data_IF_314016082325
#
_entry.id   IF_314016082325
#
_cell.length_a   1.000
_cell.length_b   1.000
_cell.length_c   1.000
_cell.angle_alpha   90.00
_cell.angle_beta   90.00
_cell.angle_gamma   90.00
#
_symmetry.space_group_name_H-M   'P 1'
#
loop_
_entity.id
_entity.type
_entity.pdbx_description
1 polymer ?
#
# COMPACT_ATOMS: atom_id res chain seq x y z
N UNK A 1 -5.91 19.15 -1.90
CA UNK A 1 -5.33 18.82 -3.13
C UNK A 1 -4.53 17.40 -2.88
N UNK A 2 -3.26 17.60 -2.13
CA UNK A 2 -2.28 15.95 -1.78
C UNK A 2 -3.51 14.88 -1.76
N UNK A 3 -4.67 14.92 -1.05
CA UNK A 3 -5.54 14.10 -1.14
C UNK A 3 -6.37 13.45 -1.69
N UNK A 4 -6.31 14.19 -2.90
CA UNK A 4 -6.90 13.62 -4.42
C UNK A 4 -6.27 13.62 -5.17
N UNK A 5 -4.94 13.88 -4.88
CA UNK A 5 -4.07 12.63 -6.24
C UNK A 5 -3.67 11.46 -5.88
N UNK A 6 -3.31 11.50 -4.38
CA UNK A 6 -3.75 10.07 -3.48
C UNK A 6 -4.72 9.13 -3.25
N UNK A 7 -5.92 9.62 -3.41
CA UNK A 7 -6.96 9.05 -3.90
C UNK A 7 -7.29 8.62 -4.87
N UNK A 8 -7.03 8.94 -6.21
CA UNK A 8 -6.40 8.71 -7.42
C UNK A 8 -5.56 7.83 -7.77
N UNK A 9 -4.26 7.96 -7.06
CA UNK A 9 -3.21 6.83 -6.81
C UNK A 9 -3.75 5.76 -6.05
N UNK A 10 -4.98 5.39 -5.39
CA UNK A 10 -5.54 4.60 -4.96
C UNK A 10 -7.21 4.02 -5.27
N UNK A 11 -8.26 4.64 -6.08
CA UNK A 11 -9.02 4.36 -7.02
C UNK A 11 -8.74 3.18 -7.65
N UNK A 12 -7.21 2.99 -8.22
CA UNK A 12 -6.72 1.87 -9.40
C UNK A 12 -6.19 0.46 -9.47
N UNK A 13 -5.24 0.40 -8.41
CA UNK A 13 -4.54 -1.09 -8.03
C UNK A 13 -5.97 -2.33 -7.93
N UNK A 14 -6.86 -1.95 -6.92
CA UNK A 14 -7.50 -3.40 -6.40
C UNK A 14 -8.67 -3.82 -8.08
N UNK A 15 -8.79 -2.56 -8.82
CA UNK A 15 -9.58 -2.97 -9.80
C UNK A 15 -9.36 -3.65 -11.29
N UNK A 16 -8.22 -2.89 -11.48
CA UNK A 16 -7.29 -3.14 -12.73
C UNK A 16 -6.70 -4.47 -12.31
N UNK A 17 -6.40 -4.72 -11.47
CA UNK A 17 -5.40 -6.31 -10.85
C UNK A 17 -6.62 -7.62 -11.14
N UNK A 18 -7.98 -7.59 -11.35
CA UNK A 18 -9.01 -8.30 -11.88
C UNK A 18 -9.32 -8.45 -13.11
N UNK A 19 -8.58 -7.08 -13.69
CA UNK A 19 -8.72 -7.01 -16.02
C UNK A 19 -7.59 -7.35 -16.54
N UNK A 20 -6.42 -7.44 -15.89
CA UNK A 20 -4.87 -7.77 -16.60
C UNK A 20 -5.54 -9.69 -16.65
N UNK A 21 -4.80 -10.21 -17.88
CA UNK A 21 -5.02 -11.07 -18.72
C UNK A 21 -4.17 -12.50 -18.01
N UNK A 22 -3.39 -11.79 -17.48
CA UNK A 22 -2.33 -12.74 -16.20
C UNK A 22 -2.84 -13.65 -15.45
N UNK A 23 -4.34 -13.70 -15.08
CA UNK A 23 -4.77 -14.27 -14.05
C UNK A 23 -4.69 -15.91 -13.92
N UNK A 24 -4.00 -16.49 -14.72
CA UNK A 24 -4.00 -18.23 -15.23
C UNK A 24 -2.52 -18.44 -15.11
N UNK A 25 -1.57 -17.37 -14.70
CA UNK A 25 -0.16 -17.70 -13.91
C UNK A 25 0.21 -16.86 -12.87
N UNK A 26 -0.63 -16.12 -12.56
CA UNK A 26 0.17 -15.44 -11.25
C UNK A 26 -0.55 -15.66 -10.47
N UNK A 27 -0.37 -17.28 -9.30
CA UNK A 27 -0.68 -17.93 -8.36
C UNK A 27 0.17 -17.38 -6.58
N UNK A 28 0.04 -16.48 -6.57
CA UNK A 28 0.65 -15.80 -4.94
C UNK A 28 0.15 -16.07 -3.85
N UNK A 29 0.56 -16.90 -3.05
CA UNK A 29 0.31 -18.08 -1.91
C UNK A 29 -0.69 -17.15 -1.34
N UNK A 30 -1.73 -17.72 -1.02
CA UNK A 30 -2.71 -17.23 -0.22
C UNK A 30 -2.14 -16.15 0.83
N UNK A 31 -1.26 -16.61 2.13
CA UNK A 31 -0.52 -15.65 2.96
C UNK A 31 -0.03 -14.66 2.62
N UNK A 32 1.19 -14.45 1.22
CA UNK A 32 1.47 -13.49 0.58
C UNK A 32 0.87 -12.51 -0.01
N UNK A 33 -0.56 -12.82 -0.03
CA UNK A 33 -1.43 -11.89 -0.87
C UNK A 33 -1.27 -10.14 0.09
N UNK A 34 -1.94 -9.81 1.09
CA UNK A 34 -1.64 -9.01 1.78
C UNK A 34 -0.11 -7.94 1.97
N UNK A 35 0.50 -8.67 2.00
CA UNK A 35 1.85 -8.29 2.12
C UNK A 35 2.29 -7.80 0.27
N UNK A 36 2.19 -8.45 -0.47
CA UNK A 36 2.04 -7.94 -1.98
C UNK A 36 1.63 -7.07 -2.49
N UNK A 37 0.17 -6.95 -1.87
CA UNK A 37 -0.73 -5.56 -2.22
C UNK A 37 -0.30 -4.78 -1.33
N UNK A 38 0.21 -5.03 0.09
CA UNK A 38 0.52 -3.45 0.59
C UNK A 38 2.01 -2.92 0.16
N UNK A 39 3.06 -3.93 -0.09
CA UNK A 39 3.60 -3.33 -1.03
C UNK A 39 4.06 -2.69 -2.73
N UNK A 40 2.70 -3.08 -3.20
CA UNK A 40 2.39 -2.11 -4.20
C UNK A 40 1.65 -1.06 -3.98
N UNK A 41 0.58 -0.81 -2.65
CA UNK A 41 0.19 -0.18 -2.62
C UNK A 41 0.76 1.21 -1.85
N UNK A 42 1.38 0.85 -0.46
CA UNK A 42 2.37 2.35 0.43
C UNK A 42 3.75 1.66 -0.59
N UNK A 43 4.40 3.64 -1.01
CA UNK A 43 5.77 3.79 -1.31
C UNK A 43 6.21 4.53 0.03
N UNK A 44 7.60 4.33 0.10
CA UNK A 44 9.15 5.18 1.35
C UNK A 44 8.66 6.48 1.06
N UNK A 45 7.36 6.79 1.95
CA UNK A 45 7.20 8.43 1.69
C UNK A 45 8.14 8.59 3.19
N UNK A 46 8.73 7.92 4.24
CA UNK A 46 9.20 8.14 5.36
C UNK A 46 10.66 8.59 5.77
N UNK A 47 10.99 8.52 4.40
CA UNK A 47 12.47 8.46 4.20
C UNK A 47 13.10 8.86 3.18
N UNK A 48 13.45 8.48 1.81
CA UNK A 48 13.67 8.24 0.82
C UNK A 48 13.43 9.75 0.35
N UNK A 49 12.13 10.70 0.08
CA UNK A 49 12.11 12.23 0.17
C UNK A 49 12.65 12.67 1.03
N UNK A 50 13.17 12.49 2.26
CA UNK A 50 13.69 13.57 3.36
C UNK A 50 15.46 14.06 2.69
N UNK A 51 15.88 12.55 2.24
CA UNK A 51 17.23 12.74 1.47
C UNK A 51 17.06 13.02 0.11
N UNK A 52 16.53 12.89 -0.89
CA UNK A 52 16.83 12.83 -1.87
C UNK A 52 16.01 14.66 -2.48
N UNK A 53 15.21 14.81 -1.75
CA UNK A 53 14.56 16.58 -2.12
C UNK A 53 15.61 17.50 -1.50
N UNK A 54 15.98 17.82 -0.34
CA UNK A 54 17.01 18.12 -0.01
C UNK A 54 18.31 18.27 -0.78
N UNK A 55 18.81 16.87 -1.13
CA UNK A 55 20.19 16.81 -2.18
C UNK A 55 19.93 17.91 -3.32
N UNK A 56 18.48 17.37 -3.93
CA UNK A 56 18.51 17.80 -5.36
C UNK A 56 17.96 19.70 -5.17
N UNK A 57 17.69 20.11 -4.21
CA UNK A 57 17.77 21.42 -4.06
C UNK A 57 19.07 22.12 -3.75
N UNK A 58 19.89 21.43 -3.43
CA UNK A 58 21.49 21.84 -3.33
C UNK A 58 22.19 21.88 -4.71
N UNK A 59 21.56 20.81 -5.47
CA UNK A 59 22.60 20.95 -6.68
C UNK A 59 22.52 21.85 -7.62
N UNK A 60 23.32 22.49 -8.15
CA UNK A 60 23.92 23.21 -9.56
C UNK A 60 22.97 23.21 -10.22
N UNK A 61 22.10 23.91 -10.30
CA UNK A 61 21.23 24.01 -11.54
C UNK A 61 19.93 23.17 -11.63
N UNK A 62 19.62 23.08 -10.30
CA UNK A 62 18.32 22.63 -9.86
C UNK A 62 16.94 23.72 -10.64
N UNK A 63 16.07 23.14 -11.12
CA UNK A 63 14.68 23.77 -11.88
C UNK A 63 13.89 24.28 -10.73
N UNK A 64 14.46 24.44 -9.58
CA UNK A 64 13.58 24.54 -8.14
C UNK A 64 14.28 26.34 -7.39
N UNK A 65 14.88 26.62 -8.38
CA UNK A 65 15.01 28.41 -7.58
C UNK A 65 16.07 28.28 -6.55
N UNK A 66 15.96 29.17 -5.71
CA UNK A 66 17.08 29.35 -4.69
C UNK A 66 16.96 28.54 -3.67
N UNK A 67 18.25 27.56 -3.67
CA UNK A 67 18.69 26.53 -2.76
C UNK A 67 17.71 26.28 -1.55
N UNK A 68 17.62 27.78 -0.56
CA UNK A 68 17.15 27.70 0.56
C UNK A 68 15.27 27.83 0.53
N UNK A 69 15.32 28.44 -0.65
CA UNK A 69 13.69 28.10 -0.67
C UNK A 69 13.25 26.97 -1.24
N UNK A 70 13.91 26.54 -2.10
CA UNK A 70 13.62 25.06 -2.44
C UNK A 70 13.48 24.13 -1.08
N UNK A 71 14.67 24.31 -0.30
CA UNK A 71 14.68 23.45 1.03
C UNK A 71 13.97 23.34 2.02
N UNK A 72 13.57 24.73 2.17
CA UNK A 72 12.02 25.61 3.05
C UNK A 72 10.65 24.55 2.10
N UNK A 73 10.50 25.12 1.57
CA UNK A 73 9.16 24.77 0.80
C UNK A 73 9.18 22.86 0.53
N UNK A 74 10.38 22.16 -0.36
CA UNK A 74 10.37 20.88 -0.15
C UNK A 74 10.54 19.72 0.96
N UNK A 75 10.77 20.31 2.19
CA UNK A 75 10.72 19.84 3.59
C UNK A 75 9.41 19.86 3.93
N UNK A 76 8.58 20.97 3.92
CA UNK A 76 7.00 21.51 4.00
C UNK A 76 6.21 19.94 3.33
N UNK A 77 6.85 20.47 1.93
CA UNK A 77 5.68 19.64 1.24
C UNK A 77 5.96 17.56 1.36
N UNK A 78 7.07 17.46 1.69
CA UNK A 78 7.97 16.35 1.82
C UNK A 78 7.32 15.89 3.33
N UNK A 79 7.09 16.37 4.34
CA UNK A 79 6.56 16.10 5.87
C UNK A 79 4.93 16.17 5.83
N UNK A 80 4.30 16.73 4.69
CA UNK A 80 2.47 17.05 4.84
C UNK A 80 2.55 15.89 4.14
N UNK A 81 2.96 15.23 2.98
CA UNK A 81 3.06 13.92 2.19
C UNK A 81 3.71 12.98 3.12
N UNK A 82 4.19 13.08 3.84
CA UNK A 82 4.47 11.50 5.55
C UNK A 82 3.79 11.48 6.00
N UNK A 83 3.06 12.59 6.84
CA UNK A 83 2.10 12.81 7.77
C UNK A 83 0.78 12.18 7.45
N UNK A 84 0.18 12.29 6.02
CA UNK A 84 -0.62 11.62 5.00
C UNK A 84 -0.05 10.51 4.80
N UNK A 85 0.84 10.11 4.94
CA UNK A 85 1.40 8.62 4.33
C UNK A 85 0.92 7.57 5.62
N UNK A 86 1.59 8.21 6.88
CA UNK A 86 1.68 7.23 8.04
C UNK A 86 0.22 6.65 8.47
N UNK A 87 -0.67 7.82 8.41
CA UNK A 87 -1.91 7.71 8.48
C UNK A 87 -2.41 6.55 7.25
N UNK A 88 -2.38 6.58 6.09
CA UNK A 88 -2.78 5.43 5.17
C UNK A 88 -1.88 4.51 5.80
N UNK A 89 -0.60 4.32 5.86
CA UNK A 89 0.04 2.59 6.09
C UNK A 89 -0.81 2.61 7.57
N UNK A 90 -0.88 2.96 8.60
CA UNK A 90 -1.36 2.26 9.44
C UNK A 90 -3.46 2.41 9.58
N UNK A 91 -3.82 2.74 9.00
CA UNK A 91 -5.15 2.56 8.74
C UNK A 91 -5.56 1.85 7.98
N UNK A 92 -5.46 1.79 6.81
CA UNK A 92 -5.51 0.82 5.18
C UNK A 92 -4.24 -0.70 5.40
N UNK A 93 -2.85 0.14 4.81
CA UNK A 93 -1.90 -1.43 4.57
C UNK A 93 -2.10 -2.08 6.24
N UNK A 94 -1.77 -1.49 7.32
CA UNK A 94 -1.43 -2.21 8.05
C UNK A 94 -2.74 -3.32 8.54
N UNK A 95 -3.90 -3.06 8.05
CA UNK A 95 -5.72 -3.60 8.11
C UNK A 95 -5.52 -4.76 6.74
N UNK A 96 -4.70 -4.77 5.68
CA UNK A 96 -4.78 -5.47 4.30
C UNK A 96 -3.72 -6.10 4.78
N UNK A 97 -2.61 -6.08 5.78
CA UNK A 97 -1.70 -7.24 6.38
C UNK A 97 -2.35 -8.34 7.19
N UNK A 98 -3.13 -7.13 8.33
CA UNK A 98 -3.28 -8.13 9.32
C UNK A 98 -4.59 -9.01 8.73
N UNK A 99 -5.07 -8.89 8.02
CA UNK A 99 -6.51 -9.53 7.67
C UNK A 99 -6.22 -11.29 6.85
N UNK A 100 -5.07 -10.47 6.02
CA UNK A 100 -4.09 -11.62 5.11
C UNK A 100 -4.03 -12.63 6.13
N UNK A 101 -2.74 -12.02 7.27
CA UNK A 101 -2.18 -13.15 8.20
C UNK A 101 -3.49 -13.75 9.06
N UNK A 102 -4.40 -13.20 9.50
CA UNK A 102 -5.50 -13.67 10.08
C UNK A 102 -6.41 -14.74 9.58
N UNK A 103 -6.66 -14.19 8.14
CA UNK A 103 -7.14 -15.92 7.21
C UNK A 103 -5.88 -16.72 6.92
N UNK A 104 -5.18 -16.88 7.18
CA UNK A 104 -3.84 -17.53 6.61
C UNK A 104 -3.64 -18.36 8.09
N UNK A 105 -3.95 -18.44 9.03
CA UNK A 105 -4.12 -18.63 10.86
C UNK A 105 -5.06 -19.88 10.55
N UNK A 106 -5.84 -18.88 10.34
CA UNK A 106 -7.35 -19.69 10.04
C UNK A 106 -7.38 -21.00 9.40
N UNK A 107 -7.02 -21.03 8.01
CA UNK A 107 -6.32 -21.67 6.99
C UNK A 107 -5.87 -23.14 7.56
N UNK A 108 -4.47 -22.39 8.32
CA UNK A 108 -3.88 -23.64 8.63
C UNK A 108 -4.30 -24.20 10.30
N UNK A 109 -5.10 -24.21 10.49
CA UNK A 109 -5.80 -24.28 12.31
C UNK A 109 -7.03 -25.37 11.46
N UNK A 110 -7.61 -25.14 10.65
CA UNK A 110 -8.71 -25.91 10.07
C UNK A 110 -7.96 -27.15 9.28
N UNK A 111 -6.28 -26.86 8.83
CA UNK A 111 -6.04 -27.95 7.68
C UNK A 111 -5.56 -28.67 9.09
N UNK A 112 -4.80 -28.33 10.33
CA UNK A 112 -4.47 -29.29 11.32
C UNK A 112 -5.57 -29.73 11.78
N UNK A 113 -6.55 -29.26 12.58
CA UNK A 113 -7.69 -30.07 12.83
C UNK A 113 -8.32 -30.89 11.89
N UNK A 114 -7.78 -31.32 10.10
CA UNK A 114 -8.22 -32.36 9.64
C UNK A 114 -7.37 -33.35 9.47
N UNK A 115 -5.74 -33.01 10.19
CA UNK A 115 -4.78 -34.05 9.96
C UNK A 115 -4.69 -35.03 11.11
N UNK A 116 -5.51 -34.80 12.28
CA UNK A 116 -5.79 -35.83 13.55
C UNK A 116 -7.08 -37.00 13.35
N UNK A 117 -7.36 -36.94 11.87
CA UNK A 117 -8.94 -37.96 12.13
C UNK A 117 -8.58 -39.09 11.38
N UNK A 118 -6.88 -39.47 11.33
CA UNK A 118 -6.90 -41.47 10.58
C UNK A 118 -7.68 -42.14 11.51
N UNK A 119 -8.65 -42.40 12.30
CA UNK A 119 -8.80 -42.87 13.00
C UNK A 119 -10.33 -43.28 12.88
N UNK A 120 -11.24 -42.94 11.74
CA UNK A 120 -13.06 -43.05 12.02
C UNK A 120 -13.10 -43.60 9.91
N UNK A 121 -12.29 -44.71 9.80
CA UNK A 121 -12.77 -44.75 8.19
C UNK A 121 -13.52 -46.61 8.35
N UNK A 122 -14.38 -46.54 9.17
CA UNK A 122 -14.56 -47.77 9.87
C UNK A 122 -16.16 -48.18 9.89
N UNK A 123 -17.11 -47.08 9.72
CA UNK A 123 -18.34 -47.45 10.16
C UNK A 123 -19.24 -46.12 9.27
N UNK A 124 -18.32 -46.19 7.95
CA UNK A 124 -19.42 -45.82 6.69
C UNK A 124 -19.35 -46.57 5.76
N UNK A 125 -19.60 -47.87 5.70
CA UNK A 125 -19.32 -48.77 4.00
C UNK A 125 -20.18 -50.05 4.36
N UNK A 126 -21.69 -50.37 5.42
CA UNK A 126 -22.35 -51.07 5.44
C UNK A 126 -23.83 -50.86 5.31
N UNK A 127 -24.44 -49.93 4.82
CA UNK A 127 -25.68 -49.68 4.80
C UNK A 127 -25.75 -49.24 3.51
N UNK A 128 -25.67 -49.74 2.60
CA UNK A 128 -26.49 -49.53 1.15
C UNK A 128 -25.91 -51.50 0.20
N UNK A 129 -27.30 -52.10 0.55
CA UNK A 129 -27.78 -53.15 -0.11
C UNK A 129 -29.06 -53.38 0.51
N UNK A 130 -30.01 -54.58 -0.32
CA UNK A 130 -31.28 -54.84 -0.35
C UNK A 130 -32.11 -53.69 0.21
N UNK A 131 -33.29 -53.55 -0.73
CA UNK A 131 -34.22 -54.05 -1.48
C UNK A 131 -35.25 -54.32 0.10
N UNK A 132 -36.69 -54.60 -0.55
CA UNK A 132 -37.75 -53.70 -1.41
C UNK A 132 -39.03 -53.15 -0.38
N UNK A 133 -39.60 -52.84 -1.32
CA UNK A 133 -40.87 -52.97 -2.46
C UNK A 133 -42.08 -52.40 -2.13
N UNK A 134 -42.84 -51.92 -3.60
CA UNK A 134 -43.82 -51.57 -3.73
C UNK A 134 -44.76 -50.96 -2.47
N UNK A 135 -45.64 -49.46 -2.64
CA UNK A 135 -46.00 -49.35 -4.11
C UNK A 135 -47.32 -48.39 -4.23
N UNK A 136 -47.66 -47.43 -5.33
CA UNK A 136 -48.87 -46.67 -5.50
C UNK A 136 -49.29 -45.21 -5.18
N UNK A 137 -49.43 -44.27 -5.54
CA UNK A 137 -50.09 -43.71 -7.32
C UNK A 137 -49.90 -42.85 -7.58
N UNK A 138 -50.13 -42.33 -9.06
CA UNK A 138 -50.71 -41.27 -9.62
C UNK A 138 -50.03 -39.80 -10.12
N UNK A 139 -49.56 -40.32 -11.25
CA UNK A 139 -49.20 -39.08 -12.13
C UNK A 139 -48.86 -37.05 -11.44
N UNK A 140 -48.51 -36.81 -12.62
CA UNK A 140 -48.62 -36.41 -13.88
C UNK A 140 -47.11 -35.51 -14.57
N UNK A 141 -46.84 -35.72 -16.03
CA UNK A 141 -45.82 -35.75 -16.70
C UNK A 141 -45.23 -34.70 -17.58
N UNK A 142 -43.94 -34.86 -18.40
CA UNK A 142 -43.97 -33.87 -19.28
C UNK A 142 -43.03 -32.54 -19.23
N UNK A 143 -41.85 -32.69 -19.79
CA UNK A 143 -40.93 -31.51 -19.66
C UNK A 143 -40.94 -30.58 -21.20
N UNK A 144 -40.33 -29.22 -20.90
CA UNK A 144 -39.38 -28.95 -22.05
C UNK A 144 -40.72 -27.79 -22.87
N UNK A 145 -40.23 -26.32 -22.89
CA UNK A 145 -39.97 -25.46 -23.96
C UNK A 145 -40.14 -24.06 -23.93
N UNK A 146 -39.10 -22.82 -23.07
CA UNK A 146 -37.81 -23.00 -24.58
C UNK A 146 -38.61 -21.06 -24.83
N UNK A 147 -37.87 -20.11 -24.62
CA UNK A 147 -37.64 -19.04 -25.25
C UNK A 147 -38.18 -17.66 -24.78
N UNK A 148 -37.65 -17.20 -24.22
CA UNK A 148 -37.07 -15.56 -24.57
C UNK A 148 -36.91 -14.57 -23.19
N UNK A 149 -35.61 -13.48 -23.63
CA UNK A 149 -35.67 -13.29 -24.74
C UNK A 149 -34.12 -12.35 -24.26
N UNK A 150 -32.76 -12.10 -25.04
CA UNK A 150 -31.82 -11.45 -24.95
C UNK A 150 -32.01 -9.67 -24.76
N UNK A 151 -31.36 -9.28 -23.82
CA UNK A 151 -31.66 -7.77 -23.26
C UNK A 151 -30.09 -7.43 -22.95
N UNK A 152 -28.91 -7.11 -23.52
CA UNK A 152 -27.54 -6.10 -23.33
C UNK A 152 -27.72 -5.34 -21.88
N UNK A 153 -26.48 -5.93 -21.25
CA UNK A 153 -25.54 -5.40 -20.85
C UNK A 153 -26.06 -3.82 -19.85
N UNK A 154 -26.76 -4.14 -19.10
CA UNK A 154 -26.58 -3.02 -17.91
C UNK A 154 -26.35 -3.90 -16.78
N UNK A 155 -26.90 -4.85 -16.00
CA UNK A 155 -27.01 -5.73 -14.60
C UNK A 155 -25.88 -5.68 -13.98
N UNK A 156 -24.67 -6.01 -15.12
CA UNK A 156 -23.40 -6.38 -14.22
C UNK A 156 -22.93 -5.61 -13.85
N UNK A 157 -22.87 -4.03 -14.11
CA UNK A 157 -22.42 -2.85 -13.48
C UNK A 157 -22.79 -2.73 -11.57
N UNK A 158 -24.29 -3.26 -12.16
CA UNK A 158 -24.75 -2.85 -10.51
C UNK A 158 -24.51 -3.89 -9.67
N UNK A 159 -24.57 -4.83 -10.29
CA UNK A 159 -24.03 -6.38 -9.26
C UNK A 159 -22.44 -6.02 -8.86
N UNK A 160 -21.37 -5.48 -9.88
CA UNK A 160 -20.08 -5.37 -9.74
C UNK A 160 -20.19 -4.61 -8.41
N UNK A 161 -21.26 -3.17 -8.29
CA UNK A 161 -21.00 -2.20 -7.64
C UNK A 161 -21.16 -2.33 -6.06
N UNK A 162 -22.56 -3.15 -5.69
CA UNK A 162 -23.09 -3.58 -4.69
C UNK A 162 -21.96 -4.58 -4.07
N UNK A 163 -21.58 -5.22 -4.77
CA UNK A 163 -20.42 -6.85 -4.58
C UNK A 163 -19.33 -5.67 -3.80
N UNK A 164 -18.80 -4.45 -4.71
CA UNK A 164 -17.49 -3.91 -4.15
C UNK A 164 -18.01 -2.70 -2.52
N UNK A 165 -19.65 -2.39 -2.79
CA UNK A 165 -19.95 -1.00 -1.12
C UNK A 165 -20.17 -2.21 -0.44
N UNK A 166 -20.67 -3.79 -0.55
CA UNK A 166 -20.88 -4.70 0.75
C UNK A 166 -19.29 -4.74 1.13
N UNK A 167 -18.24 -5.42 0.34
CA UNK A 167 -16.77 -5.78 0.86
C UNK A 167 -16.32 -4.48 1.21
N UNK A 168 -16.03 -3.11 1.04
CA UNK A 168 -15.64 -1.81 1.09
C UNK A 168 -16.45 -1.69 2.62
N UNK A 169 -17.81 -2.21 3.10
CA UNK A 169 -18.22 -1.73 4.31
C UNK A 169 -18.22 -2.92 5.05
N UNK A 170 -17.33 -4.03 4.42
CA UNK A 170 -16.79 -5.49 5.90
C UNK A 170 -15.63 -4.74 5.72
N UNK A 171 -15.01 -4.27 4.96
CA UNK A 171 -13.53 -4.34 5.33
C UNK A 171 -13.11 -2.41 6.49
N UNK A 172 -14.13 -1.38 6.34
CA UNK A 172 -14.22 -0.74 7.21
C UNK A 172 -14.72 -0.71 8.26
N UNK A 173 -15.91 -1.85 8.51
CA UNK A 173 -16.10 -2.52 9.36
C UNK A 173 -15.51 -3.32 10.74
N UNK A 174 -14.29 -3.68 9.87
CA UNK A 174 -12.87 -4.63 10.36
C UNK A 174 -11.42 -4.05 10.45
N UNK A 175 -11.33 -2.47 10.48
CA UNK A 175 -10.44 -1.29 10.79
C UNK A 175 -10.13 -1.80 12.54
N UNK A 176 -8.86 -2.07 12.35
CA UNK A 176 -8.67 -1.88 14.00
C UNK A 176 -8.53 -0.60 14.67
N UNK A 177 -9.00 0.08 14.85
CA UNK A 177 -9.00 1.80 15.19
C UNK A 177 -8.00 1.84 16.01
N UNK A 178 -7.23 0.78 17.16
CA UNK A 178 -6.17 0.78 17.64
C UNK A 178 -5.09 0.83 17.28
N UNK A 179 -4.71 0.76 15.57
CA UNK A 179 -3.86 0.97 14.71
C UNK A 179 -3.61 2.25 14.33
N UNK A 180 -4.78 2.75 14.90
CA UNK A 180 -4.87 4.61 14.01
C UNK A 180 -4.12 5.47 14.97
N UNK A 181 -3.91 4.93 16.00
CA UNK A 181 -2.50 5.27 17.49
C UNK A 181 -1.42 5.10 17.13
N UNK A 182 -0.80 4.75 16.20
CA UNK A 182 0.41 3.98 16.13
C UNK A 182 1.46 4.94 16.70
N UNK A 183 2.82 5.01 17.13
CA UNK A 183 3.36 6.04 17.42
C UNK A 183 3.55 7.00 16.14
N UNK A 184 3.66 6.87 14.76
CA UNK A 184 4.04 7.73 14.11
C UNK A 184 2.79 8.33 13.29
N UNK A 185 1.01 7.76 13.39
CA UNK A 185 0.21 8.43 13.35
C UNK A 185 -0.27 9.29 14.75
N UNK A 186 0.03 9.18 15.72
CA UNK A 186 -0.55 10.18 16.89
C UNK A 186 0.91 11.13 16.93
N UNK A 187 2.08 11.11 16.38
CA UNK A 187 3.48 12.34 16.43
C UNK A 187 2.94 12.85 15.10
N UNK A 188 2.13 12.57 13.84
CA UNK A 188 1.48 13.32 12.65
C UNK A 188 0.64 14.43 13.46
N UNK A 189 -0.28 13.58 13.69
CA UNK A 189 -1.68 14.53 14.72
C UNK A 189 -0.93 15.46 15.34
N UNK A 190 -0.21 15.42 16.43
CA UNK A 190 0.42 16.10 17.41
C UNK A 190 1.22 17.10 16.59
N UNK A 191 1.76 16.69 16.02
CA UNK A 191 2.72 17.95 14.61
C UNK A 191 1.85 18.66 14.36
N UNK A 192 0.40 18.02 13.80
CA UNK A 192 -0.10 19.15 12.74
C UNK A 192 -1.09 20.12 14.21
N UNK A 193 -1.16 19.55 15.37
CA UNK A 193 -1.80 20.38 16.05
C UNK A 193 -0.98 21.68 16.69
N UNK A 194 0.16 21.29 16.84
CA UNK A 194 1.19 22.74 17.17
C UNK A 194 1.81 23.39 15.87
N UNK A 195 1.35 22.63 14.87
CA UNK A 195 1.92 23.65 13.48
C UNK A 195 0.40 24.31 13.26
N UNK A 196 -0.82 24.22 13.01
CA UNK A 196 -2.03 24.77 12.90
C UNK A 196 -2.65 25.17 14.41
N UNK A 197 -2.19 25.34 15.11
CA UNK A 197 -2.94 26.33 16.39
C UNK A 197 -1.76 27.47 16.93
N UNK A 198 -1.70 28.90 16.61
CA UNK A 198 -1.13 29.88 16.21
C UNK A 198 -0.71 30.06 17.62
N UNK A 199 -0.93 29.87 18.92
CA UNK A 199 -0.83 30.22 20.60
C UNK A 199 0.02 28.98 20.80
N UNK A 200 -0.03 27.65 20.17
CA UNK A 200 1.03 26.72 20.81
C UNK A 200 1.98 26.69 19.39
N UNK A 201 1.87 27.11 18.00
CA UNK A 201 3.12 27.37 17.67
C UNK A 201 4.12 28.52 17.67
N UNK A 202 3.43 29.53 18.37
CA UNK A 202 4.33 30.33 18.77
C UNK A 202 5.09 30.36 20.45
N UNK A 203 4.19 29.35 20.87
CA UNK A 203 5.07 28.85 22.16
C UNK A 203 5.85 27.65 22.00
N UNK A 204 6.17 27.29 21.27
CA UNK A 204 7.28 26.13 20.49
C UNK A 204 8.68 26.25 19.41
N UNK A 205 7.89 27.17 18.66
CA UNK A 205 8.48 27.46 16.98
C UNK A 205 9.13 28.70 16.59
N UNK A 206 10.20 28.95 16.61
CA UNK A 206 10.99 30.21 16.73
C UNK A 206 11.93 30.85 18.04
N UNK A 207 12.97 31.45 17.16
CA UNK A 207 14.12 31.99 17.81
C UNK A 207 14.02 32.80 19.59
N UNK A 208 13.05 32.74 19.66
CA UNK A 208 12.58 33.34 21.14
C UNK A 208 11.31 32.79 21.64
N UNK A 209 11.09 31.44 21.11
CA UNK A 209 9.61 31.10 22.37
C UNK A 209 10.45 29.89 23.20
N UNK A 210 9.05 30.05 24.20
CA UNK A 210 10.45 29.72 25.36
C UNK A 210 9.72 27.98 25.51
N UNK A 211 9.68 27.42 24.71
CA UNK A 211 9.66 26.16 24.34
C UNK A 211 10.38 25.83 23.13
N UNK A 212 11.46 26.07 22.77
CA UNK A 212 12.47 26.54 21.62
C UNK A 212 13.52 24.84 21.71
N UNK A 213 13.76 24.57 22.83
CA UNK A 213 14.38 23.42 23.04
C UNK A 213 13.45 22.01 22.88
N UNK A 214 12.60 22.11 22.83
CA UNK A 214 11.64 21.14 22.06
C UNK A 214 11.31 20.75 20.83
N UNK A 215 11.22 21.97 20.07
CA UNK A 215 11.51 22.03 18.91
C UNK A 215 13.10 21.10 18.49
N UNK A 216 14.12 22.08 18.87
CA UNK A 216 15.31 21.72 18.43
C UNK A 216 15.40 20.21 18.89
N UNK A 217 15.32 19.59 20.07
CA UNK A 217 15.07 18.21 20.22
C UNK A 217 14.03 17.50 19.35
N UNK A 218 13.36 17.74 19.01
CA UNK A 218 12.49 16.99 17.80
C UNK A 218 13.01 17.35 16.89
N UNK A 219 13.85 18.13 16.26
CA UNK A 219 14.22 17.86 14.68
C UNK A 219 16.20 17.46 15.02
N UNK A 220 16.52 17.04 15.63
CA UNK A 220 18.20 16.79 16.13
C UNK A 220 17.33 15.18 16.51
N UNK A 221 16.37 14.64 16.47
CA UNK A 221 15.76 13.60 16.97
C UNK A 221 15.30 12.56 15.48
N UNK A 222 14.68 13.66 14.50
CA UNK A 222 14.23 13.67 13.38
C UNK A 222 15.81 13.21 12.63
N UNK A 223 16.23 14.37 12.49
CA UNK A 223 17.68 14.26 11.53
C UNK A 223 18.56 13.20 12.08
N UNK A 224 18.82 12.59 12.87
CA UNK A 224 19.10 11.31 13.41
C UNK A 224 18.24 10.13 12.96
N UNK A 225 17.20 10.42 13.16
CA UNK A 225 16.14 9.39 12.79
C UNK A 225 16.23 8.72 11.19
N UNK A 226 16.94 9.80 10.26
CA UNK A 226 16.95 9.38 8.77
C UNK A 226 17.22 8.11 8.77
N UNK A 227 19.24 8.23 9.03
CA UNK A 227 20.12 7.31 8.47
C UNK A 227 19.46 5.91 9.82
N UNK A 228 19.26 6.23 11.21
CA UNK A 228 18.91 4.91 11.57
C UNK A 228 18.06 4.06 11.15
N UNK A 229 16.84 4.82 10.47
CA UNK A 229 15.54 3.86 9.87
C UNK A 229 16.73 3.41 8.43
N UNK A 230 17.51 4.03 7.35
CA UNK A 230 17.82 3.40 6.71
C UNK A 230 18.37 2.32 6.94
N UNK A 231 19.51 2.18 8.45
CA UNK A 231 20.23 0.88 8.73
C UNK A 231 19.71 -0.13 9.30
N UNK A 232 18.36 0.33 10.21
CA UNK A 232 17.27 -0.63 10.35
C UNK A 232 16.82 -1.22 8.90
N UNK A 233 16.44 -0.62 7.94
CA UNK A 233 16.02 -1.54 6.59
C UNK A 233 17.30 -2.48 6.19
N UNK A 234 18.50 -1.77 5.95
CA UNK A 234 19.76 -2.61 5.75
C UNK A 234 20.00 -4.38 6.70
N UNK A 235 19.41 -3.55 7.78
CA UNK A 235 19.45 -5.28 8.82
C UNK A 235 18.13 -5.67 8.57
N UNK A 236 17.42 -5.43 8.19
CA UNK A 236 15.95 -6.31 7.45
C UNK A 236 16.32 -6.87 6.61
N UNK A 237 17.28 -6.76 5.34
CA UNK A 237 17.42 -7.10 4.38
C UNK A 237 18.39 -8.37 4.96
N UNK A 238 19.25 -8.20 5.91
CA UNK A 238 20.18 -9.44 5.91
C UNK A 238 19.08 -10.82 6.00
N UNK A 239 18.04 -10.75 6.63
CA UNK A 239 17.03 -11.62 6.35
C UNK A 239 16.69 -12.48 4.81
N UNK A 240 16.26 -11.37 4.01
CA UNK A 240 16.34 -11.88 2.66
C UNK A 240 17.19 -12.16 1.97
N UNK A 241 18.96 -12.28 2.36
CA UNK A 241 19.89 -12.90 2.04
C UNK A 241 20.04 -14.31 2.02
N UNK A 242 19.33 -14.44 3.27
CA UNK A 242 19.10 -15.81 3.62
C UNK A 242 17.82 -16.53 3.70
N UNK A 243 16.63 -16.05 2.75
CA UNK A 243 15.98 -16.33 2.39
C UNK A 243 15.46 -16.60 0.85
N UNK A 244 14.55 -17.70 0.69
CA UNK A 244 14.52 -18.25 -0.72
C UNK A 244 12.89 -18.69 -0.87
N UNK A 245 12.09 -17.94 -0.23
CA UNK A 245 10.64 -18.43 -0.29
C UNK A 245 9.58 -17.74 -0.87
N UNK A 246 10.19 -16.40 -1.69
CA UNK A 246 8.93 -15.82 -3.08
C UNK A 246 9.58 -16.23 -3.92
N UNK A 247 8.51 -16.39 -5.22
CA UNK A 247 8.39 -17.29 -6.17
C UNK A 247 8.97 -15.53 -7.08
N UNK A 248 10.32 -16.15 -7.61
CA UNK A 248 10.44 -14.61 -8.51
C UNK A 248 9.22 -14.08 -9.19
N UNK A 249 8.64 -14.71 -10.35
CA UNK A 249 7.64 -13.96 -10.40
C UNK A 249 6.66 -12.42 -9.73
N UNK A 250 6.42 -13.22 -8.07
CA UNK A 250 6.24 -12.32 -7.08
C UNK A 250 7.35 -10.77 -7.51
N UNK A 251 8.05 -10.91 -7.01
CA UNK A 251 9.38 -9.81 -7.16
C UNK A 251 9.21 -8.97 -8.12
N UNK A 252 9.35 -10.05 -9.64
CA UNK A 252 9.07 -9.33 -10.67
C UNK A 252 7.94 -7.67 -10.89
N UNK A 253 6.60 -8.92 -10.43
CA UNK A 253 5.66 -8.13 -10.63
C UNK A 253 5.17 -6.93 -9.81
N UNK A 254 5.91 -7.10 -8.56
CA UNK A 254 5.97 -5.83 -7.61
C UNK A 254 7.13 -4.79 -8.10
N UNK A 255 7.76 -5.34 -8.73
CA UNK A 255 8.84 -3.98 -9.21
C UNK A 255 8.30 -3.52 -10.73
N UNK A 256 7.61 -4.49 -11.46
CA UNK A 256 6.94 -3.79 -12.78
C UNK A 256 5.78 -2.72 -12.54
N UNK A 257 4.95 -3.42 -11.55
CA UNK A 257 3.68 -2.08 -10.76
C UNK A 257 4.53 -0.93 -10.21
N UNK A 258 5.51 -1.26 -9.66
CA UNK A 258 6.15 -0.09 -8.53
C UNK A 258 7.14 1.33 -9.83
N UNK A 259 7.75 0.66 -10.81
CA UNK A 259 8.76 1.26 -11.09
C UNK A 259 8.50 1.33 -12.90
N UNK A 260 7.43 0.99 -13.08
CA UNK A 260 6.91 1.18 -15.02
C UNK A 260 5.54 1.63 -14.65
N UNK A 261 4.12 0.64 -14.15
CA UNK A 261 2.70 1.75 -14.19
C UNK A 261 2.49 2.68 -13.08
N UNK A 262 3.11 2.58 -12.09
CA UNK A 262 2.70 3.53 -10.69
C UNK A 262 3.71 4.98 -11.51
N UNK A 263 4.53 4.94 -11.80
CA UNK A 263 5.48 6.40 -12.05
C UNK A 263 4.42 6.87 -13.64
N UNK A 264 4.43 6.07 -14.19
CA UNK A 264 3.54 6.84 -16.00
C UNK A 264 1.70 7.10 -15.42
N UNK A 265 1.39 6.27 -14.51
CA UNK A 265 0.09 6.28 -14.04
C UNK A 265 0.17 7.84 -13.25
N UNK A 266 1.55 8.17 -12.15
CA UNK A 266 1.75 9.55 -11.86
C UNK A 266 1.74 11.00 -12.78
N UNK A 267 2.32 10.77 -13.70
CA UNK A 267 2.74 11.55 -14.56
C UNK A 267 1.15 11.66 -15.34
N UNK A 268 0.37 10.70 -15.70
CA UNK A 268 -0.98 10.89 -16.35
C UNK A 268 -1.90 12.01 -15.32
N UNK A 269 -1.90 11.62 -14.02
CA UNK A 269 -3.01 11.72 -12.57
C UNK A 269 -2.30 13.84 -13.07
N UNK A 270 -1.05 13.71 -12.64
CA UNK A 270 -0.62 15.04 -12.64
C UNK A 270 -0.56 16.20 -13.66
N UNK A 271 -0.52 15.48 -14.46
CA UNK A 271 -0.92 16.61 -15.83
C UNK A 271 -2.28 16.81 -16.00
N UNK A 272 -2.95 15.93 -15.66
CA UNK A 272 -4.18 16.10 -15.60
C UNK A 272 -4.72 16.92 -14.63
N UNK A 273 -4.74 16.65 -13.35
CA UNK A 273 -4.69 17.66 -12.19
C UNK A 273 -4.06 18.64 -12.40
N UNK A 274 -3.22 19.16 -13.23
CA UNK A 274 -2.93 20.56 -13.58
C UNK A 274 -3.91 21.24 -14.87
N UNK A 275 -3.95 20.58 -15.62
CA UNK A 275 -5.05 20.78 -16.74
C UNK A 275 -6.82 21.29 -16.10
N UNK A 276 -6.81 20.82 -15.43
CA UNK A 276 -8.06 20.97 -14.36
C UNK A 276 -7.77 22.14 -13.61
N UNK A 277 -6.85 22.65 -13.20
CA UNK A 277 -6.85 23.67 -12.18
C UNK A 277 -6.05 23.13 -10.80
N UNK A 278 -6.54 22.10 -10.56
CA UNK A 278 -6.55 21.34 -9.15
C UNK A 278 -5.17 21.57 -8.20
N UNK A 279 -4.00 21.19 -9.12
CA UNK A 279 -2.53 21.45 -8.67
C UNK A 279 -2.11 22.63 -8.79
N UNK A 280 -1.21 23.13 -8.07
CA UNK A 280 -0.47 24.42 -8.12
C UNK A 280 0.85 24.01 -9.10
N UNK A 281 0.97 24.97 -10.27
CA UNK A 281 1.92 25.31 -11.59
C UNK A 281 3.26 25.18 -10.97
N UNK A 282 3.30 25.25 -9.50
CA UNK A 282 4.68 25.02 -8.89
C UNK A 282 5.52 23.59 -9.29
N UNK A 283 7.11 23.85 -9.83
CA UNK A 283 7.43 22.93 -10.03
C UNK A 283 7.64 21.68 -8.88
N UNK A 284 8.30 22.40 -7.89
CA UNK A 284 8.82 21.37 -7.14
C UNK A 284 7.34 21.06 -6.28
N UNK A 285 6.61 21.56 -5.90
CA UNK A 285 5.44 20.79 -5.53
C UNK A 285 4.98 19.93 -6.67
N UNK A 286 4.91 19.70 -7.67
CA UNK A 286 5.18 18.95 -8.87
C UNK A 286 5.52 17.65 -9.07
N UNK A 287 7.07 18.10 -8.47
CA UNK A 287 8.22 17.24 -8.53
C UNK A 287 8.14 16.55 -7.40
N UNK A 288 7.66 16.67 -6.28
CA UNK A 288 7.39 15.66 -4.54
C UNK A 288 6.48 15.20 -4.92
N UNK A 289 4.85 15.45 -5.60
CA UNK A 289 3.76 14.62 -6.16
C UNK A 289 4.26 13.52 -7.24
N UNK A 290 5.39 13.91 -8.15
CA UNK A 290 5.47 12.59 -8.92
C UNK A 290 6.65 11.53 -8.75
N UNK A 291 7.59 12.40 -7.50
CA UNK A 291 8.52 11.09 -7.17
C UNK A 291 7.66 10.32 -6.40
N UNK A 292 6.82 10.83 -5.04
CA UNK A 292 5.66 9.44 -4.42
C UNK A 292 5.56 8.08 -4.87
N UNK A 293 5.12 8.47 -6.69
CA UNK A 293 4.79 7.45 -7.73
C UNK A 293 5.62 5.93 -7.79
N UNK A 294 7.43 6.71 -7.81
CA UNK A 294 8.35 5.80 -8.27
C UNK A 294 9.19 5.26 -6.65
N UNK A 295 8.51 5.64 -5.62
CA UNK A 295 9.84 4.86 -4.57
C UNK A 295 9.31 3.86 -4.25
N UNK A 296 10.29 3.04 -3.87
CA UNK A 296 10.17 1.88 -3.10
C UNK A 296 8.71 1.18 -2.40
N UNK A 297 8.77 -0.22 -2.04
CA UNK A 297 7.48 -0.48 -0.99
C UNK A 297 7.83 0.14 0.15
N UNK A 298 7.27 0.72 1.03
CA UNK A 298 7.22 1.24 2.39
C UNK A 298 7.99 0.31 3.35
N UNK A 299 8.85 1.33 3.78
CA UNK A 299 9.89 0.35 4.80
C UNK A 299 9.13 -0.29 5.96
N UNK A 300 7.97 0.34 6.34
CA UNK A 300 7.29 0.29 7.65
C UNK A 300 6.25 -1.36 7.58
N UNK A 301 6.12 -1.86 6.53
CA UNK A 301 5.76 -3.12 6.14
C UNK A 301 6.29 -3.80 6.65
N UNK A 302 7.66 -4.11 6.79
CA UNK A 302 8.34 -4.90 7.46
C UNK A 302 8.14 -4.74 8.97
N UNK A 303 8.09 -3.73 9.26
CA UNK A 303 7.96 -3.52 10.92
C UNK A 303 6.15 -4.08 11.17
N UNK A 304 5.25 -4.09 10.11
CA UNK A 304 3.90 -4.88 10.25
C UNK A 304 4.43 -6.41 10.09
N UNK A 305 4.85 -6.61 9.38
CA UNK A 305 5.15 -8.07 9.33
C UNK A 305 6.01 -8.97 10.60
N UNK A 306 6.41 -8.02 11.29
CA UNK A 306 6.96 -8.11 12.62
C UNK A 306 6.27 -8.22 14.10
N UNK A 307 5.60 -7.03 13.42
CA UNK A 307 4.22 -6.72 14.50
C UNK A 307 3.65 -8.25 14.73
N UNK A 308 3.30 -8.76 13.32
CA UNK A 308 2.39 -10.15 13.26
C UNK A 308 3.10 -11.34 13.25
N UNK A 309 4.03 -11.13 13.78
CA UNK A 309 5.38 -12.64 13.09
C UNK A 309 5.60 -13.37 12.20
N UNK A 310 4.74 -12.82 11.11
CA UNK A 310 4.54 -13.78 10.08
C UNK A 310 4.71 -13.02 8.80
N UNK A 311 5.23 -13.71 7.59
CA UNK A 311 5.58 -13.25 6.47
C UNK A 311 7.16 -12.32 6.79
N UNK A 312 7.75 -12.14 7.76
CA UNK A 312 9.06 -11.26 7.76
C UNK A 312 9.97 -12.10 6.68
N UNK A 313 10.71 -12.97 6.37
CA UNK A 313 11.25 -13.10 5.51
C UNK A 313 10.91 -12.77 4.35
N UNK A 314 9.82 -13.31 3.99
CA UNK A 314 8.86 -12.94 2.29
C UNK A 314 9.61 -11.18 2.40
N UNK A 315 8.90 -10.69 3.08
CA UNK A 315 9.09 -9.10 3.44
C UNK A 315 10.83 -8.63 2.68
N UNK A 316 11.12 -9.27 3.59
CA UNK A 316 12.63 -9.20 3.89
C UNK A 316 13.37 -9.24 2.39
N UNK A 317 13.27 -10.17 1.81
CA UNK A 317 13.44 -10.73 0.26
C UNK A 317 12.76 -9.47 -0.65
N UNK A 318 11.57 -9.51 -0.69
CA UNK A 318 10.78 -8.06 -1.13
C UNK A 318 11.17 -6.88 -1.10
N UNK A 319 11.48 -6.93 0.02
CA UNK A 319 12.66 -5.26 0.51
C UNK A 319 14.08 -5.69 -0.70
N UNK A 320 14.59 -6.08 0.06
CA UNK A 320 15.62 -6.54 -1.04
C UNK A 320 15.91 -6.16 -2.35
N UNK A 321 15.10 -7.30 -2.85
CA UNK A 321 14.92 -6.81 -4.41
C UNK A 321 14.77 -5.57 -5.16
N UNK A 322 13.23 -5.53 -4.30
CA UNK A 322 12.60 -3.92 -4.87
C UNK A 322 14.28 -3.11 -4.19
N UNK A 323 14.34 -2.85 -3.35
CA UNK A 323 15.62 -1.47 -2.89
C UNK A 323 17.10 -1.54 -3.62
N UNK A 324 17.24 -2.97 -4.35
CA UNK A 324 18.48 -2.91 -5.16
C UNK A 324 18.03 -2.48 -6.81
N UNK A 325 16.75 -2.88 -7.33
CA UNK A 325 16.71 -2.25 -8.12
C UNK A 325 15.61 -0.61 -7.89
N UNK A 326 15.90 -0.17 -7.13
CA UNK A 326 15.27 1.28 -6.69
C UNK A 326 16.44 2.48 -6.91
N UNK A 327 17.72 1.80 -6.61
CA UNK A 327 18.86 2.69 -6.87
C UNK A 327 18.68 3.15 -8.14
N UNK A 328 18.69 2.20 -9.19
CA UNK A 328 18.72 2.50 -10.78
C UNK A 328 17.49 3.38 -10.97
N UNK A 329 16.43 2.69 -10.29
CA UNK A 329 14.97 2.93 -11.26
C UNK A 329 14.61 4.51 -10.65
N UNK A 330 14.72 4.94 -9.45
CA UNK A 330 14.41 6.01 -9.02
C UNK A 330 15.32 7.50 -8.90
N UNK A 331 16.77 6.94 -9.64
CA UNK A 331 17.51 8.14 -10.40
C UNK A 331 17.03 7.83 -11.11
N UNK A 332 16.85 7.12 -12.81
CA UNK A 332 16.03 7.14 -14.26
C UNK A 332 14.61 7.74 -13.86
N UNK A 333 14.09 8.02 -12.68
CA UNK A 333 12.33 8.48 -12.63
C UNK A 333 12.88 9.91 -12.24
N UNK A 334 13.94 10.41 -11.22
CA UNK A 334 14.02 11.49 -11.07
C UNK A 334 14.63 12.53 -11.99
N UNK A 335 15.67 11.77 -12.66
CA UNK A 335 15.71 12.96 -14.39
C UNK A 335 14.56 12.73 -14.39
N UNK A 336 13.74 12.01 -15.20
CA UNK A 336 12.84 12.31 -16.17
C UNK A 336 11.69 13.37 -15.56
N UNK A 337 11.69 12.69 -14.57
CA UNK A 337 10.43 14.28 -13.62
C UNK A 337 11.20 15.36 -13.51
N UNK A 338 12.44 15.55 -12.93
CA UNK A 338 13.22 17.07 -12.98
C UNK A 338 12.74 17.66 -14.46
N UNK A 339 13.29 16.90 -15.34
CA UNK A 339 13.23 17.24 -17.41
C UNK A 339 11.63 17.46 -17.49
N UNK A 340 11.01 16.63 -16.91
CA UNK A 340 9.24 17.28 -17.23
C UNK A 340 8.81 18.26 -16.42
N UNK A 341 9.08 18.66 -15.44
CA UNK A 341 8.65 20.12 -14.84
C UNK A 341 9.63 21.57 -15.03
N UNK A 342 10.43 20.94 -15.06
CA UNK A 342 12.10 22.24 -15.71
C UNK A 342 10.72 22.48 -17.48
N UNK A 343 9.96 21.56 -17.56
CA UNK A 343 9.34 22.05 -19.06
C UNK A 343 7.90 22.56 -19.20
N UNK A 344 6.81 22.87 -17.99
CA UNK A 344 5.68 22.71 -17.77
C UNK A 344 5.68 24.34 -17.32
#
# INVERSE_FOLDING_TARGET
>A
MLYFSYSIQHLSPATWLKQLPWRTSYHSPQHLKGLVIGSCAAGNLGNLPLILVPAICREKGSPFGAPDSCHMYGMAYVSLSMAIGAIYLWSIVYNIVRVSSTKSYEVINVKNESSDEETSKSLQEQLIDELDLEGTSAMDDANVSLLSCAKTDEQGKVFILDKIKKQIYSFFRNINLKAILAPSTTAAIVGFIVGLVPPIQRLMIGASAPLHVVQDSALLLGEAAIPIVTLIVGANLLRGLRGSGVQLTVILGIIAIRYVFLPLIGVLVIRGAIHLGFVHADPLYQFVLLLQYALPPAMNIGTITQLFGSGQSECSVILLWTYSVASVSLTLWSTYFMWLVAKS
#
